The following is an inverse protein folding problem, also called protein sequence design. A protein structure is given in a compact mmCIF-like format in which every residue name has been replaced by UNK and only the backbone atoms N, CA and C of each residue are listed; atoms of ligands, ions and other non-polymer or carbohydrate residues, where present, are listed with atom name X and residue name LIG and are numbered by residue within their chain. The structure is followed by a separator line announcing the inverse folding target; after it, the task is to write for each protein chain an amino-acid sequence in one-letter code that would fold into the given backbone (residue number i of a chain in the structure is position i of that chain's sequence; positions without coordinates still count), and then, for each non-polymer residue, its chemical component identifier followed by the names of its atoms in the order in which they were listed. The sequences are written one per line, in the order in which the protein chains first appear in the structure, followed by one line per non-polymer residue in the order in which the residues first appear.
data_IF_990378254089
#
_entry.id   IF_990378254089
#
_cell.length_a   1.000
_cell.length_b   1.000
_cell.length_c   1.000
_cell.angle_alpha   90.00
_cell.angle_beta   90.00
_cell.angle_gamma   90.00
#
_symmetry.space_group_name_H-M   'P 1'
#
loop_
_entity.id
_entity.type
_entity.pdbx_description
1 polymer ?
#
# COMPACT_ATOMS: atom_id res chain seq x y z
N UNK A 1 -10.39 11.79 -0.45
CA UNK A 1 -10.67 12.24 -1.50
C UNK A 1 -11.22 13.63 -1.39
N UNK A 2 -12.41 13.47 -1.60
CA UNK A 2 -13.57 14.79 -1.45
C UNK A 2 -13.72 15.97 -0.58
N UNK A 3 -12.83 15.79 0.80
CA UNK A 3 -12.60 16.95 1.83
C UNK A 3 -10.63 17.29 1.68
N UNK A 4 -10.49 16.83 0.70
CA UNK A 4 -9.09 18.13 0.89
C UNK A 4 -8.10 17.03 1.08
N UNK A 5 -8.16 16.36 2.12
CA UNK A 5 -6.52 14.76 3.28
C UNK A 5 -6.53 14.17 2.23
N UNK A 6 -5.56 14.69 1.56
CA UNK A 6 -4.84 13.78 0.42
C UNK A 6 -3.90 13.15 1.20
N UNK A 7 -2.86 13.22 1.77
CA UNK A 7 -2.49 12.84 2.54
C UNK A 7 -2.87 11.84 3.82
N UNK A 8 -4.09 12.16 3.70
CA UNK A 8 -4.80 10.76 5.00
C UNK A 8 -5.07 10.09 4.26
N UNK A 9 -5.30 9.90 2.56
CA UNK A 9 -6.00 9.30 1.53
C UNK A 9 -4.52 8.46 0.85
N UNK A 10 -3.25 8.96 0.93
CA UNK A 10 -1.97 8.66 0.54
C UNK A 10 -1.90 7.65 1.24
N UNK A 11 -2.10 7.75 3.08
CA UNK A 11 -1.59 6.93 4.27
C UNK A 11 -2.93 5.45 4.50
N UNK A 12 -3.69 5.89 4.20
CA UNK A 12 -4.84 4.88 4.07
C UNK A 12 -4.68 3.71 2.72
N UNK A 13 -4.02 3.96 1.42
CA UNK A 13 -3.64 3.49 0.65
C UNK A 13 -2.92 2.60 0.84
N UNK A 14 -1.67 2.93 1.31
CA UNK A 14 -0.57 2.54 1.81
C UNK A 14 -1.50 1.13 2.95
N UNK A 15 -1.67 1.44 3.84
CA UNK A 15 -2.02 1.13 5.07
C UNK A 15 -3.29 -0.57 4.67
N UNK A 16 -4.11 -0.04 3.48
CA UNK A 16 -5.21 -0.74 2.81
C UNK A 16 -4.39 -1.76 2.10
N UNK A 17 -3.77 -1.31 1.26
CA UNK A 17 -2.79 -2.42 0.41
C UNK A 17 -1.72 -3.42 1.78
N UNK A 18 -1.24 -3.08 2.58
CA UNK A 18 -0.62 -3.50 3.71
C UNK A 18 -1.14 -4.64 4.33
N UNK A 19 -2.38 -3.86 5.01
CA UNK A 19 -3.45 -5.63 5.26
C UNK A 19 -3.98 -6.31 4.29
N UNK A 20 -4.18 -5.68 3.11
CA UNK A 20 -4.62 -6.86 1.85
C UNK A 20 -3.32 -7.77 1.92
N UNK A 21 -2.25 -7.63 2.29
CA UNK A 21 -1.27 -8.78 1.63
C UNK A 21 -0.93 -9.64 2.90
N UNK A 22 -1.15 -8.54 4.02
CA UNK A 22 -0.90 -10.04 5.11
C UNK A 22 -2.07 -10.71 5.58
N UNK A 23 -3.47 -9.96 5.04
CA UNK A 23 -4.76 -11.00 4.89
C UNK A 23 -4.16 -12.69 4.49
N UNK A 24 -3.37 -12.54 3.47
CA UNK A 24 -3.28 -13.55 2.32
C UNK A 24 -2.15 -14.52 3.16
N UNK A 25 -0.99 -13.63 4.34
CA UNK A 25 -0.13 -14.58 4.88
C UNK A 25 -1.03 -15.19 5.63
N UNK A 26 -2.57 -14.79 6.28
CA UNK A 26 -2.68 -14.90 7.44
C UNK A 26 -3.36 -16.51 6.71
N UNK A 27 -4.08 -16.63 5.74
CA UNK A 27 -4.70 -17.30 5.20
C UNK A 27 -3.83 -18.60 4.70
N UNK A 28 -2.37 -18.57 4.58
CA UNK A 28 -1.65 -19.61 4.28
C UNK A 28 -0.87 -20.14 6.19
N UNK A 29 -1.53 -20.01 6.98
CA UNK A 29 -0.83 -19.77 8.27
C UNK A 29 0.44 -19.41 8.64
N UNK A 30 0.78 -18.22 7.86
CA UNK A 30 2.26 -17.62 8.09
C UNK A 30 1.85 -16.00 9.08
N UNK A 31 3.02 -15.51 9.40
CA UNK A 31 2.79 -14.13 10.16
C UNK A 31 3.94 -13.50 9.12
N UNK A 32 3.61 -12.54 8.55
CA UNK A 32 3.83 -11.63 7.94
C UNK A 32 4.26 -10.46 8.67
N UNK A 33 5.98 -9.72 8.64
CA UNK A 33 6.37 -8.61 9.35
C UNK A 33 6.52 -7.49 8.78
N UNK A 34 7.24 -6.10 9.47
CA UNK A 34 6.80 -5.03 8.34
C UNK A 34 5.66 -4.50 8.07
N UNK A 35 5.99 -3.00 7.22
CA UNK A 35 4.60 -2.15 7.10
C UNK A 35 5.60 -1.77 5.15
N UNK A 36 6.40 -2.44 4.84
CA UNK A 36 6.72 -2.39 3.44
C UNK A 36 5.66 -3.54 2.33
N UNK A 37 4.86 -2.43 1.44
CA UNK A 37 4.32 -3.31 1.18
C UNK A 37 4.69 -4.21 -0.38
N UNK A 38 5.61 -3.19 -0.61
CA UNK A 38 6.69 -4.05 -1.94
C UNK A 38 7.42 -5.62 -1.07
N UNK A 39 8.09 -5.18 0.01
CA UNK A 39 8.89 -6.34 0.81
C UNK A 39 7.62 -7.43 1.10
N UNK A 40 6.49 -7.01 1.60
CA UNK A 40 5.55 -8.38 1.67
C UNK A 40 5.25 -9.14 0.49
N UNK A 41 4.99 -8.00 -0.85
CA UNK A 41 4.57 -8.81 -1.90
C UNK A 41 6.11 -9.60 -2.74
N UNK A 42 7.11 -9.01 -2.86
CA UNK A 42 8.39 -9.82 -3.06
C UNK A 42 8.60 -10.81 -1.72
N UNK A 43 7.93 -11.27 -0.81
CA UNK A 43 8.16 -12.38 0.35
C UNK A 43 6.75 -13.33 -0.13
N UNK A 44 5.42 -12.54 -0.62
CA UNK A 44 4.80 -13.50 -1.34
C UNK A 44 4.60 -14.40 -3.36
N UNK A 45 5.73 -13.62 -3.54
CA UNK A 45 6.41 -13.66 -4.95
C UNK A 45 6.64 -15.22 -5.10
N UNK A 46 7.02 -15.34 -3.37
CA UNK A 46 7.68 -16.89 -3.29
C UNK A 46 6.46 -18.05 -3.51
N UNK A 47 5.86 -17.72 -3.24
CA UNK A 47 4.13 -18.42 -3.32
C UNK A 47 3.13 -18.22 -4.51
N UNK A 48 3.01 -17.27 -4.95
CA UNK A 48 2.29 -16.82 -5.92
C UNK A 48 2.72 -15.98 -6.77
N UNK A 49 2.54 -16.14 -8.12
CA UNK A 49 2.97 -15.07 -9.60
C UNK A 49 2.43 -13.99 -9.00
N UNK A 50 3.12 -12.69 -8.57
CA UNK A 50 3.47 -11.25 -8.12
C UNK A 50 3.73 -10.56 -9.61
N UNK A 51 2.52 -9.82 -10.31
CA UNK A 51 2.76 -8.91 -11.17
C UNK A 51 4.15 -8.10 -10.97
N UNK A 52 5.20 -7.50 -11.92
CA UNK A 52 5.78 -6.45 -11.31
C UNK A 52 5.23 -5.29 -11.23
N UNK A 53 4.08 -4.86 -11.96
CA UNK A 53 3.57 -3.88 -12.21
C UNK A 53 3.36 -3.30 -10.54
N UNK A 54 2.53 -4.62 -10.11
CA UNK A 54 2.05 -4.40 -8.41
C UNK A 54 2.89 -4.04 -7.13
N UNK A 55 4.75 -4.74 -8.04
CA UNK A 55 5.79 -4.23 -6.87
C UNK A 55 6.33 -2.85 -7.23
N UNK A 56 6.14 -2.27 -8.12
CA UNK A 56 6.18 -0.58 -9.12
C UNK A 56 5.31 0.46 -8.06
N UNK A 57 4.09 -0.25 -7.76
CA UNK A 57 2.63 -0.08 -7.34
C UNK A 57 3.08 0.32 -5.27
N UNK A 58 3.68 -0.71 -5.40
CA UNK A 58 3.80 -1.08 -3.61
C UNK A 58 5.05 -0.12 -3.41
N UNK A 59 6.15 -0.01 -4.42
CA UNK A 59 7.64 0.96 -3.85
C UNK A 59 6.79 2.57 -3.54
N UNK A 60 5.55 2.67 -4.77
CA UNK A 60 5.26 4.40 -4.83
C UNK A 60 4.34 3.94 -3.44
N UNK A 61 3.53 2.78 -2.92
CA UNK A 61 2.93 3.01 -1.90
C UNK A 61 3.44 3.43 -0.41
N UNK A 62 4.88 2.69 -0.63
CA UNK A 62 5.88 2.50 0.79
C UNK A 62 6.24 3.86 1.33
N UNK A 63 6.59 5.14 0.00
CA UNK A 63 7.14 6.03 -0.19
C UNK A 63 6.05 6.97 1.08
N UNK A 64 4.46 6.60 0.81
CA UNK A 64 3.71 7.27 1.81
C UNK A 64 3.38 6.91 2.72
N UNK A 65 4.21 5.93 3.63
CA UNK A 65 3.93 5.55 4.97
C UNK A 65 4.22 6.57 6.15
N UNK A 66 5.32 6.64 6.23
CA UNK A 66 6.30 7.71 6.93
C UNK A 66 5.81 9.51 6.30
N UNK A 67 5.88 9.78 5.31
CA UNK A 67 5.82 11.42 5.00
C UNK A 67 4.36 11.84 4.75
N UNK A 68 3.18 10.47 5.04
CA UNK A 68 2.67 11.25 5.11
C UNK A 68 1.55 11.88 6.91
N UNK A 69 2.40 11.51 7.59
CA UNK A 69 2.21 11.87 9.04
C UNK A 69 3.15 12.30 9.41
N UNK A 70 4.74 12.56 9.07
CA UNK A 70 5.29 13.20 9.81
C UNK A 70 5.80 14.26 8.97
N UNK A 71 6.29 15.57 9.83
CA UNK A 71 6.65 16.67 9.04
C UNK A 71 7.72 17.03 8.95
N UNK A 72 8.91 15.94 9.61
CA UNK A 72 10.62 15.98 9.38
C UNK A 72 10.94 14.96 8.51
N UNK A 73 9.88 14.32 7.81
CA UNK A 73 9.89 13.32 6.49
C UNK A 73 9.80 14.69 5.50
N UNK A 74 9.55 15.52 5.53
CA UNK A 74 9.34 16.72 4.00
C UNK A 74 10.13 18.20 4.45
N UNK A 75 11.28 18.32 3.24
CA UNK A 75 12.32 19.57 3.14
C UNK A 75 11.62 21.01 3.90
N UNK A 76 9.65 21.13 4.28
CA UNK A 76 9.50 22.22 4.00
C UNK A 76 7.61 21.81 4.35
N UNK A 77 6.66 22.00 5.35
CA UNK A 77 5.55 21.98 5.88
C UNK A 77 5.35 20.96 6.53
N UNK A 78 4.01 21.14 6.51
CA UNK A 78 3.19 19.31 6.95
C UNK A 78 2.56 18.77 6.19
N UNK A 79 2.75 17.20 6.00
CA UNK A 79 1.94 16.39 5.23
C UNK A 79 0.74 16.92 4.75
N UNK A 80 -0.67 17.71 4.95
CA UNK A 80 -1.89 18.46 4.74
C UNK A 80 -1.64 19.07 3.54
N UNK A 81 -0.22 20.19 3.63
CA UNK A 81 0.39 21.00 2.77
C UNK A 81 0.89 20.71 1.44
N UNK A 82 1.30 19.35 1.52
CA UNK A 82 2.35 18.72 0.28
C UNK A 82 1.44 17.80 -0.43
N UNK A 83 0.80 16.87 0.00
CA UNK A 83 0.27 15.59 -0.55
C UNK A 83 -0.85 16.15 -1.51
N UNK A 84 -0.91 16.16 -3.09
CA UNK A 84 -1.97 17.12 -3.91
C UNK A 84 -3.12 15.50 -4.34
N UNK A 85 -3.99 16.34 -4.77
CA UNK A 85 -4.92 14.91 -5.66
C UNK A 85 -4.60 13.92 -6.46
N UNK A 86 -3.80 14.64 -7.36
CA UNK A 86 -3.00 13.82 -8.42
C UNK A 86 -2.06 12.75 -8.00
N UNK A 87 -1.58 12.54 -7.01
CA UNK A 87 -0.83 11.46 -5.72
C UNK A 87 -1.57 10.89 -5.41
N UNK A 88 -2.66 11.50 -4.50
CA UNK A 88 -3.29 10.89 -3.77
C UNK A 88 -4.55 10.08 -4.69
N UNK A 89 -4.93 10.18 -5.99
CA UNK A 89 -5.90 9.66 -7.14
C UNK A 89 -5.02 8.01 -6.89
N UNK A 90 -3.78 8.71 -7.62
CA UNK A 90 -2.66 7.49 -8.15
C UNK A 90 -2.16 6.34 -7.07
N UNK A 91 -1.98 6.87 -5.81
CA UNK A 91 -1.56 6.02 -4.66
C UNK A 91 -3.08 5.12 -3.88
N UNK A 92 -4.13 5.93 -4.57
CA UNK A 92 -5.09 5.49 -3.81
C UNK A 92 -5.53 4.16 -5.28
N UNK A 93 -5.45 3.84 -6.10
CA UNK A 93 -5.28 3.04 -7.21
C UNK A 93 -3.92 1.91 -7.19
N UNK A 94 -3.06 2.22 -6.75
CA UNK A 94 -1.92 1.43 -6.57
C UNK A 94 -2.65 0.55 -5.44
N UNK A 95 -3.66 1.18 -3.99
CA UNK A 95 -3.66 0.30 -3.07
C UNK A 95 -4.87 -0.36 -3.67
N UNK A 96 -5.70 0.16 -4.62
CA UNK A 96 -7.27 -1.01 -4.61
C UNK A 96 -6.55 -2.06 -6.17
N UNK A 97 -5.51 -1.80 -6.42
CA UNK A 97 -4.75 -2.99 -7.58
C UNK A 97 -4.72 -4.09 -6.97
N UNK A 98 -3.50 -3.66 -5.65
CA UNK A 98 -2.87 -4.76 -4.57
C UNK A 98 -4.01 -5.36 -3.92
N UNK A 99 -4.99 -4.50 -3.08
CA UNK A 99 -6.15 -5.31 -2.83
C UNK A 99 -6.91 -6.30 -3.39
N UNK A 100 -7.18 -5.85 -5.07
CA UNK A 100 -7.57 -6.53 -5.89
C UNK A 100 -6.97 -7.69 -6.29
N UNK A 101 -5.71 -7.99 -6.31
CA UNK A 101 -4.94 -8.88 -5.98
C UNK A 101 -5.00 -9.83 -5.45
N UNK A 102 -4.93 -9.65 -3.54
CA UNK A 102 -5.08 -10.43 -2.68
C UNK A 102 -6.19 -11.00 -2.37
N UNK A 103 -7.51 -10.11 -3.29
CA UNK A 103 -8.85 -10.78 -3.00
C UNK A 103 -9.10 -11.78 -4.04
N UNK A 104 -8.33 -11.90 -5.39
CA UNK A 104 -8.31 -12.57 -6.16
C UNK A 104 -7.77 -13.90 -5.57
N UNK A 105 -6.32 -14.04 -4.78
CA UNK A 105 -5.62 -15.01 -4.53
C UNK A 105 -6.47 -15.86 -3.21
N UNK A 106 -7.39 -14.99 -2.45
CA UNK A 106 -8.06 -15.43 -1.04
C UNK A 106 -9.02 -16.17 -1.75
N UNK A 107 -9.97 -15.88 -2.95
CA UNK A 107 -11.09 -16.18 -3.68
C UNK A 107 -10.97 -17.74 -3.78
N UNK A 108 -9.95 -18.20 -4.26
CA UNK A 108 -9.13 -19.62 -4.54
C UNK A 108 -8.73 -20.40 -3.56
N UNK A 109 -8.32 -19.82 -2.57
CA UNK A 109 -8.14 -20.53 -1.00
C UNK A 109 -9.02 -21.14 -0.21
N UNK A 110 -10.05 -22.21 -0.68
CA UNK A 110 -10.73 -23.01 0.03
C UNK A 110 -10.75 -23.58 1.45
#
# INVERSE_FOLDING_TARGET
MREGFFEWAAFAAQQGAEKAVKAVFQRMGAVAWGHSVAGLLEELSQSFPVPEALLDAASELDKAYIPSRYPDALPEGAPFERYRRPEAERLLAHGEAVYAFCEGLLSQMD
#
